data_IF_201876372142
#
_entry.id   IF_201876372142
#
_cell.length_a   1.000
_cell.length_b   1.000
_cell.length_c   1.000
_cell.angle_alpha   90.00
_cell.angle_beta   90.00
_cell.angle_gamma   90.00
#
_symmetry.space_group_name_H-M   'P 1'
#
loop_
_entity.id
_entity.type
_entity.pdbx_description
1 polymer ?
#
# COMPACT_ATOMS: atom_id res chain seq x y z
N UNK A 1 -27.60 -21.17 -1.26
CA UNK A 1 -27.77 -20.71 -0.67
C UNK A 1 -26.78 -20.04 0.13
N UNK A 2 -27.16 -18.71 0.61
CA UNK A 2 -26.08 -17.54 1.41
C UNK A 2 -26.12 -18.16 2.96
N UNK A 3 -25.42 -17.93 3.31
CA UNK A 3 -24.84 -18.10 4.96
C UNK A 3 -25.01 -16.47 5.54
N UNK A 4 -25.88 -16.31 6.36
CA UNK A 4 -25.95 -15.20 7.28
C UNK A 4 -25.43 -15.54 8.93
N UNK A 5 -25.19 -14.42 8.80
CA UNK A 5 -24.52 -14.12 10.42
C UNK A 5 -25.40 -13.11 11.49
N UNK A 6 -25.66 -13.86 12.08
CA UNK A 6 -26.80 -13.30 13.62
C UNK A 6 -25.99 -12.75 14.76
N UNK A 7 -25.77 -11.76 15.33
CA UNK A 7 -25.90 -11.79 16.90
C UNK A 7 -26.88 -11.31 17.72
N UNK A 8 -26.74 -12.12 18.82
CA UNK A 8 -27.56 -11.90 20.11
C UNK A 8 -27.28 -10.40 20.54
N UNK A 9 -28.28 -9.80 20.86
CA UNK A 9 -28.41 -8.07 21.54
C UNK A 9 -27.22 -8.24 22.66
N UNK A 10 -28.01 -9.13 23.65
CA UNK A 10 -26.96 -9.00 25.16
C UNK A 10 -25.92 -9.71 25.39
N UNK A 11 -25.62 -11.03 24.82
CA UNK A 11 -24.67 -11.53 25.18
C UNK A 11 -23.54 -11.56 24.02
N UNK A 12 -23.62 -10.98 22.46
CA UNK A 12 -22.94 -11.18 21.90
C UNK A 12 -22.65 -12.26 21.21
N UNK A 13 -23.59 -13.54 21.45
CA UNK A 13 -22.92 -14.85 20.47
C UNK A 13 -23.52 -14.24 19.26
N UNK A 14 -22.86 -15.28 18.63
CA UNK A 14 -22.90 -14.94 16.84
C UNK A 14 -23.04 -16.34 16.10
N UNK A 15 -24.02 -16.73 15.42
CA UNK A 15 -24.68 -18.00 14.93
C UNK A 15 -24.31 -17.62 13.53
N UNK A 16 -24.48 -18.85 12.49
CA UNK A 16 -24.56 -18.78 11.60
C UNK A 16 -25.73 -19.78 10.87
N UNK A 17 -26.72 -19.06 9.87
CA UNK A 17 -28.04 -19.30 9.28
C UNK A 17 -27.92 -19.83 8.11
N UNK A 18 -28.40 -20.65 7.29
CA UNK A 18 -28.45 -21.01 6.04
C UNK A 18 -29.86 -20.39 5.67
N UNK A 19 -30.13 -19.37 4.95
CA UNK A 19 -31.20 -18.87 4.39
C UNK A 19 -31.35 -19.36 2.90
N UNK A 20 -32.51 -18.88 2.60
CA UNK A 20 -32.96 -18.47 1.09
C UNK A 20 -32.82 -16.88 0.91
N UNK A 21 -32.39 -16.38 -0.46
CA UNK A 21 -31.99 -15.19 -0.80
C UNK A 21 -33.11 -14.32 -0.54
N UNK A 22 -34.36 -15.01 -1.09
CA UNK A 22 -35.74 -14.50 -0.89
C UNK A 22 -36.34 -14.48 0.44
N UNK A 23 -35.84 -15.43 1.61
CA UNK A 23 -36.44 -15.16 2.67
C UNK A 23 -36.29 -13.85 3.39
N UNK A 24 -37.50 -13.61 4.45
CA UNK A 24 -36.66 -12.19 5.49
C UNK A 24 -35.96 -13.09 6.83
N UNK A 25 -34.57 -11.91 6.29
CA UNK A 25 -33.47 -12.17 6.72
C UNK A 25 -33.55 -11.97 8.78
N UNK A 26 -34.68 -12.34 9.25
CA UNK A 26 -35.06 -12.02 11.12
C UNK A 26 -35.04 -13.59 11.21
N UNK A 27 -34.19 -13.34 12.58
CA UNK A 27 -34.01 -14.44 13.44
C UNK A 27 -34.14 -14.08 14.76
N UNK A 28 -35.71 -15.28 15.23
CA UNK A 28 -35.82 -14.91 16.65
C UNK A 28 -35.50 -16.46 17.59
N UNK A 29 -34.70 -15.97 18.83
CA UNK A 29 -34.52 -17.00 19.29
C UNK A 29 -36.11 -17.93 19.86
N UNK A 30 -35.72 -18.75 20.95
CA UNK A 30 -36.69 -19.09 22.01
C UNK A 30 -36.94 -18.51 22.83
N UNK A 31 -36.84 -17.46 23.20
CA UNK A 31 -36.82 -16.43 24.57
C UNK A 31 -37.53 -15.52 23.72
N UNK A 32 -38.06 -15.17 22.15
CA UNK A 32 -38.07 -14.52 21.93
C UNK A 32 -37.55 -13.13 21.53
N UNK A 33 -36.29 -13.35 21.57
CA UNK A 33 -35.21 -12.14 21.24
C UNK A 33 -35.08 -12.31 20.07
N UNK A 34 -34.99 -10.97 19.15
CA UNK A 34 -34.76 -10.33 17.58
C UNK A 34 -33.05 -10.71 17.63
N UNK A 35 -32.40 -11.21 17.13
CA UNK A 35 -30.95 -11.22 16.82
C UNK A 35 -30.75 -10.28 15.56
N UNK A 36 -29.73 -9.12 15.65
CA UNK A 36 -29.10 -8.65 14.44
C UNK A 36 -28.66 -9.27 13.65
N UNK A 37 -28.57 -8.83 12.53
CA UNK A 37 -27.99 -9.49 10.81
C UNK A 37 -26.51 -8.44 11.26
N UNK A 38 -25.42 -9.30 11.17
CA UNK A 38 -24.10 -8.75 11.18
C UNK A 38 -23.71 -8.72 9.32
N UNK A 39 -23.45 -7.67 9.15
CA UNK A 39 -22.56 -7.77 7.88
C UNK A 39 -21.48 -7.61 8.17
N UNK A 40 -20.33 -8.27 8.16
CA UNK A 40 -19.39 -8.73 7.78
C UNK A 40 -18.87 -7.97 6.30
N UNK A 41 -17.96 -6.32 7.11
CA UNK A 41 -17.27 -5.58 6.25
C UNK A 41 -16.49 -6.40 5.44
N UNK A 42 -16.09 -7.10 4.49
CA UNK A 42 -14.93 -7.79 4.01
C UNK A 42 -13.59 -6.59 3.73
N UNK A 43 -12.94 -6.87 4.99
CA UNK A 43 -11.57 -6.19 5.00
C UNK A 43 -10.92 -6.80 3.95
N UNK A 44 -10.84 -6.90 2.49
CA UNK A 44 -10.38 -7.56 1.63
C UNK A 44 -9.47 -6.46 1.26
N UNK A 45 -8.30 -6.35 2.27
CA UNK A 45 -6.82 -5.55 1.37
C UNK A 45 -6.03 -6.37 1.03
N UNK A 46 -6.58 -7.39 0.40
CA UNK A 46 -5.82 -8.16 -1.06
C UNK A 46 -5.66 -7.36 -1.72
N UNK A 47 -4.16 -7.19 -1.81
CA UNK A 47 -3.32 -6.62 -3.04
C UNK A 47 -3.02 -4.52 -2.30
N UNK A 48 -3.13 -4.14 -0.98
CA UNK A 48 -2.71 -2.58 -0.78
C UNK A 48 -1.12 -2.81 -0.57
N UNK A 49 -0.62 -3.82 0.14
CA UNK A 49 0.65 -3.69 -0.20
C UNK A 49 1.51 -4.17 -1.36
N UNK A 50 1.81 -2.98 -1.94
CA UNK A 50 2.41 -2.75 -3.43
C UNK A 50 3.87 -3.24 -2.44
N UNK A 51 4.77 -4.39 -4.00
CA UNK A 51 6.12 -4.25 -3.71
C UNK A 51 7.09 -3.13 -4.10
N UNK A 52 7.34 -2.82 -3.19
CA UNK A 52 8.24 -1.42 -3.53
C UNK A 52 9.54 -1.56 -3.89
N UNK A 53 9.82 -2.98 -4.18
CA UNK A 53 11.28 -3.15 -5.15
C UNK A 53 10.59 -3.44 -6.70
N UNK A 54 9.40 -3.48 -7.16
CA UNK A 54 8.58 -3.97 -8.61
C UNK A 54 8.66 -2.86 -9.25
N UNK A 55 9.13 -2.69 -10.31
CA UNK A 55 8.91 -1.43 -10.95
C UNK A 55 7.71 -2.06 -12.11
N UNK A 56 7.19 -2.97 -12.05
CA UNK A 56 6.28 -2.74 -12.84
C UNK A 56 4.67 -2.61 -12.29
N UNK A 57 5.13 -2.79 -10.77
CA UNK A 57 3.56 -2.69 -9.96
C UNK A 57 3.86 -1.27 -9.62
N UNK A 58 4.82 -0.02 -9.72
CA UNK A 58 4.79 1.00 -10.08
C UNK A 58 4.32 1.58 -11.19
N UNK A 59 4.89 1.28 -12.24
CA UNK A 59 4.29 2.09 -13.58
C UNK A 59 2.61 1.28 -13.22
N UNK A 60 1.97 0.11 -12.85
CA UNK A 60 0.52 0.00 -13.07
C UNK A 60 0.36 1.00 -12.11
N UNK A 61 0.41 1.42 -11.12
CA UNK A 61 -0.16 2.19 -10.27
C UNK A 61 -0.25 3.88 -10.67
N UNK A 62 0.79 4.15 -11.64
CA UNK A 62 1.46 5.34 -11.72
C UNK A 62 0.40 5.66 -13.81
N UNK A 63 0.29 4.58 -14.36
CA UNK A 63 0.18 4.33 -16.01
C UNK A 63 -1.70 4.43 -15.57
N UNK A 64 -2.15 5.67 -16.79
CA UNK A 64 -3.84 5.73 -16.60
C UNK A 64 -4.46 6.97 -15.61
N UNK A 65 -3.91 7.17 -14.87
CA UNK A 65 -3.87 8.25 -13.57
C UNK A 65 -3.81 9.85 -14.05
N UNK A 66 -3.23 9.71 -14.75
CA UNK A 66 -3.72 11.17 -15.65
C UNK A 66 -2.12 12.09 -14.53
N UNK A 67 -1.47 11.43 -13.50
CA UNK A 67 -0.69 12.04 -12.79
C UNK A 67 0.33 13.16 -13.37
N UNK A 68 1.02 14.06 -12.64
CA UNK A 68 1.69 14.77 -12.89
C UNK A 68 2.66 14.79 -13.20
N UNK A 69 4.13 15.00 -13.40
CA UNK A 69 5.36 14.79 -13.22
C UNK A 69 5.99 15.07 -11.83
N UNK A 70 5.39 16.19 -11.17
CA UNK A 70 5.50 16.57 -9.89
C UNK A 70 5.22 15.31 -8.62
N UNK A 71 3.89 14.55 -8.83
CA UNK A 71 3.09 13.45 -8.29
C UNK A 71 3.99 12.48 -8.70
N UNK A 72 4.22 12.35 -9.71
CA UNK A 72 4.83 10.75 -9.98
C UNK A 72 6.56 10.75 -9.13
N UNK A 73 7.49 12.35 -9.58
CA UNK A 73 8.15 12.20 -8.48
C UNK A 73 8.33 12.31 -6.97
N UNK A 74 7.00 12.36 -6.44
CA UNK A 74 6.72 12.52 -4.69
C UNK A 74 6.08 11.05 -4.50
N UNK A 75 5.42 10.39 -5.27
CA UNK A 75 5.32 8.65 -5.26
C UNK A 75 7.01 7.94 -5.78
N UNK A 76 7.26 8.36 -6.05
CA UNK A 76 8.56 7.72 -6.30
C UNK A 76 9.57 7.74 -5.52
N UNK A 77 9.70 8.85 -4.52
CA UNK A 77 10.25 9.41 -2.93
C UNK A 77 9.60 8.64 -2.33
N UNK A 78 8.51 8.70 -2.29
CA UNK A 78 7.96 7.79 -1.36
C UNK A 78 7.89 6.35 -1.28
N UNK A 79 8.40 5.59 -2.18
CA UNK A 79 8.26 4.09 -2.19
C UNK A 79 9.84 4.19 -2.06
N UNK A 80 10.69 5.15 -2.29
CA UNK A 80 12.31 4.96 -1.80
C UNK A 80 12.62 4.77 -0.25
N UNK A 81 11.85 6.20 0.13
CA UNK A 81 11.63 6.43 1.54
C UNK A 81 11.34 4.57 1.92
N UNK A 82 10.57 3.74 2.20
CA UNK A 82 9.80 2.61 2.35
C UNK A 82 10.71 1.61 2.09
N UNK A 83 11.30 1.69 0.99
CA UNK A 83 12.69 0.83 1.04
C UNK A 83 13.57 1.08 1.87
N UNK A 84 14.07 2.25 2.31
CA UNK A 84 15.12 2.42 3.24
C UNK A 84 14.90 2.39 4.91
N UNK A 85 13.49 2.55 4.81
CA UNK A 85 13.03 1.86 6.07
C UNK A 85 13.18 0.27 6.01
N UNK A 86 12.84 -0.35 5.66
CA UNK A 86 12.76 -1.22 5.18
C UNK A 86 14.19 -2.39 5.56
N UNK A 87 15.01 -1.87 4.83
CA UNK A 87 16.68 -2.59 4.20
C UNK A 87 17.41 -1.26 5.06
N UNK A 88 17.41 0.01 5.55
CA UNK A 88 18.37 0.73 5.72
C UNK A 88 18.88 1.44 4.69
N UNK A 89 18.61 1.29 3.66
CA UNK A 89 19.47 1.84 1.90
C UNK A 89 18.25 1.40 1.18
N UNK A 90 18.36 2.16 -0.07
CA UNK A 90 17.47 2.19 -1.32
C UNK A 90 18.21 1.46 -2.39
N UNK A 91 18.59 0.56 -2.56
CA UNK A 91 18.98 -0.58 -4.03
C UNK A 91 18.81 0.06 -5.20
N UNK A 92 17.68 0.43 -5.32
CA UNK A 92 17.58 0.84 -6.36
C UNK A 92 17.99 2.64 -6.67
N UNK A 93 18.20 3.53 -6.19
CA UNK A 93 18.82 4.28 -5.94
C UNK A 93 20.23 4.21 -5.78
N UNK A 94 20.84 3.76 -5.36
CA UNK A 94 21.95 3.46 -5.79
C UNK A 94 22.56 2.79 -7.04
N UNK A 95 21.47 2.15 -7.48
CA UNK A 95 22.10 1.59 -8.97
C UNK A 95 21.77 2.78 -9.71
N UNK A 96 20.52 3.78 -9.53
CA UNK A 96 20.54 5.01 -10.13
C UNK A 96 21.99 6.23 -10.59
N UNK A 97 22.28 6.05 -9.66
CA UNK A 97 23.85 7.13 -9.13
C UNK A 97 24.44 6.36 -9.51
N UNK A 98 24.72 5.13 -9.30
CA UNK A 98 26.45 4.36 -10.22
C UNK A 98 25.99 4.92 -11.63
N UNK A 99 24.78 4.23 -12.03
CA UNK A 99 24.27 4.14 -13.59
C UNK A 99 24.94 5.78 -14.40
N UNK A 100 24.20 6.54 -13.53
CA UNK A 100 24.49 8.35 -13.68
C UNK A 100 26.25 8.65 -14.10
N UNK A 101 26.54 8.09 -12.57
CA UNK A 101 27.98 8.27 -13.16
C UNK A 101 28.81 7.57 -13.92
N UNK A 102 28.37 6.04 -14.21
CA UNK A 102 28.82 5.32 -15.28
C UNK A 102 28.60 6.36 -16.62
N UNK A 103 27.49 7.02 -16.94
CA UNK A 103 27.11 7.63 -18.27
C UNK A 103 27.92 9.15 -18.53
N UNK A 104 28.54 9.36 -17.69
CA UNK A 104 28.79 10.65 -17.26
C UNK A 104 30.39 10.77 -16.86
N UNK A 105 30.54 10.06 -17.44
CA UNK A 105 32.14 9.85 -17.27
C UNK A 105 33.07 9.98 -15.66
N UNK A 106 32.34 9.32 -15.04
CA UNK A 106 32.06 10.05 -13.70
C UNK A 106 31.64 10.71 -12.53
N UNK A 107 31.22 11.47 -13.16
CA UNK A 107 30.47 12.75 -12.79
C UNK A 107 29.50 12.58 -11.79
N UNK A 108 29.42 12.71 -10.40
CA UNK A 108 28.44 12.54 -8.97
C UNK A 108 26.73 13.14 -9.62
N UNK A 109 26.39 12.61 -9.27
CA UNK A 109 24.99 13.52 -9.49
C UNK A 109 24.57 14.31 -8.29
N UNK A 110 23.91 15.45 -8.40
CA UNK A 110 24.03 16.29 -7.31
C UNK A 110 23.49 16.29 -6.41
N UNK A 111 22.47 15.45 -6.13
CA UNK A 111 21.65 14.45 -4.74
C UNK A 111 22.10 12.96 -4.23
N UNK A 112 23.32 12.74 -4.72
CA UNK A 112 23.77 11.76 -4.78
C UNK A 112 24.71 12.16 -3.22
N UNK A 113 24.71 11.03 -2.34
CA UNK A 113 25.41 11.51 -0.83
C UNK A 113 26.70 10.98 -0.93
N UNK A 114 27.16 10.47 -1.91
CA UNK A 114 28.55 10.05 -2.53
C UNK A 114 29.50 11.63 -2.65
N UNK A 115 28.57 12.35 -3.29
CA UNK A 115 29.10 13.89 -3.98
C UNK A 115 29.74 14.46 -2.78
N UNK A 116 30.90 14.17 -2.64
CA UNK A 116 31.78 15.09 -1.65
C UNK A 116 31.76 16.73 -2.72
N UNK A 117 31.27 17.60 -2.15
CA UNK A 117 31.06 18.76 -2.39
C UNK A 117 32.63 19.05 -2.76
N UNK A 118 33.42 19.27 -3.83
CA UNK A 118 34.42 20.34 -3.91
C UNK A 118 34.04 21.82 -2.86
N UNK A 119 34.97 21.38 -1.93
CA UNK A 119 35.08 22.91 -1.04
C UNK A 119 35.25 24.37 -2.02
N UNK A 120 35.13 25.52 -1.53
CA UNK A 120 34.99 26.82 -2.03
C UNK A 120 36.28 26.52 -2.65
N UNK A 121 36.29 26.76 -3.65
CA UNK A 121 37.36 27.38 -4.70
C UNK A 121 38.55 28.09 -4.13
N UNK A 122 39.35 27.95 -3.34
CA UNK A 122 39.90 29.14 -3.18
C UNK A 122 41.06 29.77 -4.25
N UNK A 123 40.50 30.84 -4.43
CA UNK A 123 40.80 31.81 -5.69
C UNK A 123 41.78 32.76 -4.92
N UNK A 124 42.62 32.39 -5.11
CA UNK A 124 44.01 33.26 -3.88
C UNK A 124 44.43 34.05 -5.37
#
# INVERSE_FOLDING_TARGET
MPIYEYQHPDTGETIEVVQKMNDFHIYIDYQGTEWKRVYSVPNASIDTQIDDFSSNEFVNKTKGKGMTMGQLWEESKQASNRREKMLGEDPVKKKYFKNYSKKRSGMKHEKDPAKKTPGPIDIG
#
